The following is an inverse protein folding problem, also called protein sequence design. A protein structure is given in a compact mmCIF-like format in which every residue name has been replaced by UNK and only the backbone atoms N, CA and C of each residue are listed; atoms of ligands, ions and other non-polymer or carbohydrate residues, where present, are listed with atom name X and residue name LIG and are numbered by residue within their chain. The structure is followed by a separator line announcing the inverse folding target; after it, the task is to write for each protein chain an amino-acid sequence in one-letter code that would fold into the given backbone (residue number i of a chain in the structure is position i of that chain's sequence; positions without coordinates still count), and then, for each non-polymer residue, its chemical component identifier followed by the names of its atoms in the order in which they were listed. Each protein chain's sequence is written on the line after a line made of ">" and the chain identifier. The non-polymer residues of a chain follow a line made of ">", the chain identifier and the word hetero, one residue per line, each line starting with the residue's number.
data_IF_846744704463
#
_entry.id   IF_846744704463
#
_cell.length_a   1.000
_cell.length_b   1.000
_cell.length_c   1.000
_cell.angle_alpha   90.00
_cell.angle_beta   90.00
_cell.angle_gamma   90.00
#
_symmetry.space_group_name_H-M   'P 1'
#
loop_
_entity.id
_entity.type
_entity.pdbx_description
1 polymer ?
#
# COMPACT_ATOMS: atom_id res chain seq x y z
N UNK A 1 2.27 13.65 -4.51
CA UNK A 1 3.74 12.42 -3.27
C UNK A 1 3.09 11.63 -2.99
N UNK A 2 3.41 10.79 -2.02
CA UNK A 2 3.21 9.14 -1.74
C UNK A 2 3.47 9.13 0.12
N UNK A 3 3.21 8.22 0.86
CA UNK A 3 3.22 8.03 1.86
C UNK A 3 3.17 6.29 2.13
N UNK A 4 4.81 5.61 2.26
CA UNK A 4 4.95 4.56 2.63
C UNK A 4 5.79 4.19 4.13
N UNK A 5 5.32 3.48 4.83
CA UNK A 5 6.13 3.27 6.64
C UNK A 5 6.28 2.01 6.71
N UNK A 6 7.38 1.23 7.31
CA UNK A 6 7.13 -0.26 7.86
C UNK A 6 7.65 -0.36 9.09
N UNK A 7 7.45 -1.63 9.93
CA UNK A 7 7.45 -1.71 11.28
C UNK A 7 8.16 -2.95 11.54
N UNK A 8 8.27 -3.62 12.41
CA UNK A 8 9.00 -4.71 13.08
C UNK A 8 7.72 -5.16 14.12
N UNK A 9 6.89 -5.74 13.47
CA UNK A 9 5.41 -6.09 14.29
C UNK A 9 5.63 -6.68 15.50
N UNK A 10 6.53 -7.83 15.25
CA UNK A 10 7.12 -9.23 16.41
C UNK A 10 8.51 -9.52 15.78
N UNK A 11 9.50 -8.74 16.96
CA UNK A 11 10.81 -9.38 17.30
C UNK A 11 11.02 -10.20 17.22
N UNK A 12 10.48 -11.31 17.87
CA UNK A 12 10.55 -12.63 18.62
C UNK A 12 10.86 -13.45 17.40
N UNK A 13 9.24 -13.42 16.50
CA UNK A 13 9.09 -13.83 15.03
C UNK A 13 9.75 -13.29 14.10
N UNK A 14 10.03 -12.41 14.27
CA UNK A 14 11.00 -11.40 13.20
C UNK A 14 9.97 -11.09 12.30
N UNK A 15 8.89 -10.63 12.57
CA UNK A 15 7.85 -10.17 11.77
C UNK A 15 7.76 -9.03 11.53
N UNK A 16 7.61 -8.69 9.83
CA UNK A 16 8.08 -7.20 10.17
C UNK A 16 7.30 -6.70 8.53
N UNK A 17 6.32 -5.78 8.92
CA UNK A 17 5.60 -5.46 7.58
C UNK A 17 5.55 -3.67 7.35
N UNK A 18 5.46 -3.94 5.90
CA UNK A 18 5.48 -2.62 5.47
C UNK A 18 4.29 -2.54 4.32
N UNK A 19 3.82 -0.89 4.60
CA UNK A 19 2.40 -0.53 4.21
C UNK A 19 2.60 0.83 3.65
N UNK A 20 2.22 0.85 2.21
CA UNK A 20 1.89 2.17 1.12
C UNK A 20 0.71 2.39 0.63
N UNK A 21 0.49 3.78 0.24
CA UNK A 21 -1.13 3.80 -0.08
C UNK A 21 -1.30 3.87 -1.77
N UNK A 22 -1.88 4.01 -2.62
CA UNK A 22 -1.65 4.10 -4.21
C UNK A 22 -1.95 4.54 -4.63
N UNK A 23 -2.24 6.22 -3.84
CA UNK A 23 -2.62 7.49 -4.89
C UNK A 23 -1.15 7.87 -6.06
N UNK A 24 -2.00 8.52 -7.39
CA UNK A 24 -0.62 9.22 -7.55
C UNK A 24 -1.23 10.72 -7.70
N UNK A 25 -0.18 11.41 -7.08
CA UNK A 25 -0.80 12.37 -7.30
C UNK A 25 -0.13 13.48 -8.48
N UNK A 26 -1.04 14.37 -9.32
CA UNK A 26 -1.25 15.41 -10.30
C UNK A 26 -0.83 17.11 -9.27
N UNK A 27 0.15 17.31 -10.12
CA UNK A 27 0.13 18.77 -9.04
C UNK A 27 -1.15 20.04 -9.82
N UNK A 28 -1.12 19.29 -11.03
CA UNK A 28 -2.21 20.69 -11.56
C UNK A 28 -3.47 19.91 -11.94
N UNK A 29 -3.60 19.02 -11.51
CA UNK A 29 -4.85 17.69 -12.20
C UNK A 29 -5.87 17.47 -10.75
N UNK A 30 -6.95 18.58 -10.37
CA UNK A 30 -7.70 18.22 -9.09
C UNK A 30 -8.34 17.06 -9.72
N UNK A 31 -9.34 16.96 -10.63
CA UNK A 31 -9.88 16.11 -11.14
C UNK A 31 -9.45 14.56 -11.20
N UNK A 32 -7.86 14.46 -11.66
CA UNK A 32 -7.31 13.10 -11.47
C UNK A 32 -7.03 12.83 -9.99
N UNK A 33 -6.54 13.36 -9.16
CA UNK A 33 -6.48 13.50 -7.85
C UNK A 33 -7.58 13.41 -6.66
N UNK A 34 -8.84 13.20 -7.16
CA UNK A 34 -9.91 12.94 -6.44
C UNK A 34 -10.30 11.38 -7.22
N UNK A 35 -9.93 11.28 -8.23
CA UNK A 35 -9.85 9.18 -8.77
C UNK A 35 -8.93 8.99 -7.88
N UNK A 36 -8.54 8.71 -7.05
CA UNK A 36 -7.89 7.77 -6.49
C UNK A 36 -7.84 6.25 -6.48
N UNK A 37 -9.01 6.18 -6.52
CA UNK A 37 -9.37 4.59 -6.61
C UNK A 37 -9.87 3.92 -8.30
N UNK A 38 -9.32 4.36 -9.10
CA UNK A 38 -9.64 4.37 -10.98
C UNK A 38 -8.29 4.30 -11.11
N UNK A 39 -7.22 4.67 -10.80
CA UNK A 39 -6.07 4.69 -11.01
C UNK A 39 -4.97 3.86 -10.00
N UNK A 40 -5.12 2.91 -9.75
CA UNK A 40 -3.95 2.69 -8.16
C UNK A 40 -2.86 2.41 -8.83
N UNK A 41 -1.96 3.09 -8.29
CA UNK A 41 -0.01 2.54 -8.70
C UNK A 41 -0.14 1.48 -7.43
N UNK A 42 1.00 0.82 -7.85
CA UNK A 42 1.88 -0.01 -6.81
C UNK A 42 3.03 0.38 -6.36
N UNK A 43 3.25 0.62 -5.46
CA UNK A 43 4.47 1.67 -4.61
C UNK A 43 5.63 0.90 -3.75
N UNK A 44 4.63 -0.76 -3.68
CA UNK A 44 5.76 -1.84 -2.89
C UNK A 44 6.07 -2.50 -4.32
N UNK A 45 7.38 -3.05 -3.82
CA UNK A 45 7.99 -4.03 -5.06
C UNK A 45 8.36 -5.26 -4.48
N UNK A 46 8.26 -6.23 -4.59
CA UNK A 46 9.18 -7.98 -3.57
C UNK A 46 10.10 -8.21 -4.60
N UNK A 47 10.99 -7.86 -4.47
CA UNK A 47 12.54 -8.09 -4.75
C UNK A 47 12.25 -9.46 -5.13
N UNK A 48 12.55 -10.43 -3.44
CA UNK A 48 12.57 -11.78 -3.72
C UNK A 48 11.42 -12.36 -2.43
N UNK A 49 11.55 -13.52 -2.09
CA UNK A 49 11.27 -13.87 -0.80
C UNK A 49 11.98 -13.38 0.84
N UNK A 50 12.62 -12.51 0.18
CA UNK A 50 13.24 -12.39 1.85
C UNK A 50 12.99 -10.39 1.94
N UNK A 51 13.08 -9.66 0.35
CA UNK A 51 13.27 -7.94 0.42
C UNK A 51 11.98 -7.68 -0.31
N UNK A 52 11.27 -7.14 0.32
CA UNK A 52 10.44 -5.61 -0.11
C UNK A 52 10.89 -4.52 -0.12
N UNK A 53 9.88 -3.56 -0.99
CA UNK A 53 11.04 -1.90 -0.70
C UNK A 53 9.38 -1.12 -1.57
N UNK A 54 9.67 -0.19 -0.73
CA UNK A 54 8.42 0.95 -1.65
C UNK A 54 9.63 2.21 -1.48
N UNK A 55 8.94 2.59 -2.51
CA UNK A 55 9.10 3.78 -3.48
C UNK A 55 8.16 4.91 -2.99
N UNK A 56 9.30 6.14 -3.08
CA UNK A 56 8.13 7.16 -2.76
C UNK A 56 9.17 8.56 -3.40
N UNK A 57 8.44 9.63 -3.88
CA UNK A 57 9.32 10.93 -4.84
C UNK A 57 8.65 10.66 -5.73
N UNK A 58 8.92 12.09 -6.64
CA UNK A 58 8.77 11.93 -8.05
C UNK A 58 8.50 10.91 -9.26
N UNK A 59 7.58 11.10 -10.31
CA UNK A 59 7.49 9.85 -11.23
C UNK A 59 7.82 9.06 -10.54
N UNK A 60 7.38 7.93 -9.92
CA UNK A 60 7.41 6.88 -9.19
C UNK A 60 7.28 5.23 -9.84
N UNK A 61 6.98 5.47 -11.18
CA UNK A 61 7.10 4.69 -12.26
C UNK A 61 8.72 4.05 -12.05
N UNK A 62 9.55 5.18 -12.49
CA UNK A 62 11.20 5.36 -12.73
C UNK A 62 11.88 4.32 -11.84
N UNK A 63 11.40 4.84 -10.74
CA UNK A 63 12.41 4.14 -9.67
C UNK A 63 11.51 2.93 -8.90
N UNK A 64 10.51 2.25 -9.67
CA UNK A 64 9.49 0.90 -9.51
C UNK A 64 10.46 0.10 -10.82
N UNK A 65 10.64 0.68 -11.75
CA UNK A 65 11.31 -0.17 -13.08
C UNK A 65 13.12 -0.10 -12.53
N UNK A 66 13.45 0.98 -11.56
CA UNK A 66 14.68 0.43 -11.27
C UNK A 66 14.90 -0.66 -10.25
N UNK A 67 14.12 -0.73 -9.24
CA UNK A 67 13.66 -1.75 -7.68
C UNK A 67 13.65 -2.98 -8.84
N UNK A 68 12.58 -3.12 -9.88
CA UNK A 68 12.72 -4.40 -10.52
C UNK A 68 13.84 -5.17 -11.06
N UNK A 69 14.48 -4.18 -11.69
CA UNK A 69 15.76 -4.11 -12.41
C UNK A 69 16.93 -5.12 -11.06
N UNK A 70 16.75 -5.14 -10.01
CA UNK A 70 17.76 -5.24 -8.94
C UNK A 70 17.24 -6.73 -8.62
N UNK A 71 16.02 -7.16 -8.59
CA UNK A 71 15.94 -8.89 -8.71
C UNK A 71 16.65 -9.97 -8.69
N UNK A 72 17.27 -10.63 -8.30
CA UNK A 72 18.78 -11.36 -8.30
C UNK A 72 19.34 -10.73 -7.76
N UNK A 73 19.80 -9.80 -7.29
CA UNK A 73 20.84 -9.40 -6.67
C UNK A 73 21.23 -9.46 -4.79
N UNK A 74 22.17 -9.71 -4.04
CA UNK A 74 21.88 -9.58 -2.69
C UNK A 74 22.01 -8.45 -2.27
N UNK A 75 21.44 -8.20 -0.66
CA UNK A 75 20.77 -7.23 -0.20
C UNK A 75 21.70 -5.80 0.03
N UNK A 76 23.11 -6.30 0.10
CA UNK A 76 24.06 -4.95 -0.11
C UNK A 76 24.20 -3.90 -1.34
N UNK A 77 23.90 -5.21 -2.63
CA UNK A 77 23.95 -4.52 -3.46
C UNK A 77 23.07 -3.75 -4.41
N UNK A 78 21.79 -4.62 -3.70
CA UNK A 78 20.37 -3.38 -3.94
C UNK A 78 20.63 -2.24 -3.20
N UNK A 79 21.24 -2.20 -2.10
CA UNK A 79 21.51 -0.62 -0.84
C UNK A 79 22.38 -0.18 -2.17
N UNK A 80 23.07 -0.34 -2.40
CA UNK A 80 24.07 0.19 -2.74
C UNK A 80 23.57 0.83 -4.27
N UNK A 81 22.96 0.15 -4.92
CA UNK A 81 22.34 0.69 -6.34
C UNK A 81 21.39 1.66 -6.13
N UNK A 82 20.27 1.25 -5.48
CA UNK A 82 19.12 2.40 -4.73
C UNK A 82 20.13 3.80 -4.24
N UNK A 83 21.21 3.33 -3.54
CA UNK A 83 21.85 4.90 -3.04
C UNK A 83 22.24 5.78 -4.19
N UNK A 84 22.92 5.00 -5.24
CA UNK A 84 23.76 5.56 -6.01
C UNK A 84 22.47 6.18 -7.09
N UNK A 85 21.26 5.39 -7.61
CA UNK A 85 20.29 6.02 -7.99
C UNK A 85 19.76 7.18 -7.46
N UNK A 86 20.01 7.54 -6.50
CA UNK A 86 19.08 8.47 -5.55
C UNK A 86 19.43 10.07 -5.77
N UNK A 87 21.03 9.65 -5.49
CA UNK A 87 22.35 10.55 -5.60
C UNK A 87 22.12 11.42 -7.14
N UNK A 88 22.04 10.04 -7.97
CA UNK A 88 21.70 10.50 -9.60
C UNK A 88 20.80 11.75 -9.78
N UNK A 89 19.42 11.09 -9.18
CA UNK A 89 18.32 11.95 -9.73
C UNK A 89 18.35 13.51 -8.87
N UNK A 90 18.97 13.50 -7.80
CA UNK A 90 19.08 14.77 -7.04
C UNK A 90 19.51 15.35 -7.97
N UNK A 91 20.47 15.06 -8.61
CA UNK A 91 21.10 16.29 -10.00
C UNK A 91 19.78 16.73 -11.41
N UNK A 92 18.31 16.29 -10.80
CA UNK A 92 18.43 16.49 -11.65
C UNK A 92 16.84 17.58 -11.10
N UNK A 93 16.88 18.96 -11.09
CA UNK A 93 16.31 19.92 -10.14
C UNK A 93 14.95 19.44 -10.12
N UNK A 94 14.16 19.25 -8.59
CA UNK A 94 12.74 19.55 -8.65
C UNK A 94 12.54 17.51 -8.17
N UNK A 95 13.82 16.78 -8.76
CA UNK A 95 12.93 15.58 -8.89
C UNK A 95 13.66 14.67 -7.22
N UNK A 96 13.19 14.04 -6.92
CA UNK A 96 13.46 13.42 -5.64
C UNK A 96 13.08 12.27 -5.93
N UNK A 97 13.65 10.89 -5.17
CA UNK A 97 13.49 9.66 -4.94
C UNK A 97 14.03 8.69 -3.60
N UNK A 98 12.82 8.42 -2.91
CA UNK A 98 13.60 7.55 -1.68
C UNK A 98 12.96 6.22 -1.56
N UNK A 99 13.82 5.38 -0.94
CA UNK A 99 13.30 3.95 -0.67
C UNK A 99 13.30 3.67 0.66
N UNK A 100 12.53 3.15 1.35
CA UNK A 100 11.84 2.27 2.04
C UNK A 100 11.89 0.57 2.30
N UNK A 101 13.44 -0.15 2.49
CA UNK A 101 13.44 -1.57 2.11
C UNK A 101 13.28 -2.24 3.74
N UNK A 102 12.57 -2.91 3.48
CA UNK A 102 12.12 -4.24 4.64
C UNK A 102 13.22 -5.66 4.10
N UNK A 103 13.89 -6.26 4.95
CA UNK A 103 14.28 -7.57 4.69
C UNK A 103 14.77 -8.54 5.89
N UNK A 104 14.15 -9.61 5.46
CA UNK A 104 13.41 -10.05 7.15
C UNK A 104 14.58 -11.38 7.14
N UNK A 105 15.79 -11.83 6.38
CA UNK A 105 16.73 -12.57 7.08
C UNK A 105 18.18 -12.01 6.70
N UNK A 106 18.90 -11.89 7.44
CA UNK A 106 18.95 -13.38 8.75
C UNK A 106 17.84 -13.05 9.92
N UNK A 107 18.03 -11.68 9.87
CA UNK A 107 17.26 -10.73 11.03
C UNK A 107 16.39 -9.75 10.06
N UNK A 108 15.40 -9.36 10.63
CA UNK A 108 14.45 -8.38 10.39
C UNK A 108 15.25 -7.06 10.64
N UNK A 109 15.63 -6.26 9.32
CA UNK A 109 16.12 -5.19 8.83
C UNK A 109 15.48 -4.14 8.32
N UNK A 110 15.31 -2.38 8.93
CA UNK A 110 14.95 -1.43 8.32
C UNK A 110 15.46 -0.77 7.88
N UNK A 111 15.71 -0.11 6.48
CA UNK A 111 16.66 0.19 5.87
C UNK A 111 15.88 1.63 5.05
N UNK A 112 16.21 3.12 5.38
CA UNK A 112 15.59 4.23 4.53
C UNK A 112 16.84 4.41 3.45
N UNK A 113 16.74 4.80 2.49
CA UNK A 113 17.38 5.31 1.75
C UNK A 113 16.35 7.32 1.13
N UNK A 114 17.35 8.41 1.45
CA UNK A 114 16.64 9.64 1.17
C UNK A 114 17.76 10.72 0.88
N UNK A 115 17.40 11.20 -0.11
CA UNK A 115 18.43 12.25 -0.34
C UNK A 115 19.96 11.85 -0.50
N UNK A 116 19.90 10.60 -0.98
CA UNK A 116 21.30 10.01 -1.03
C UNK A 116 22.12 9.70 0.16
N UNK A 117 21.34 9.54 1.30
CA UNK A 117 21.69 9.03 2.35
C UNK A 117 21.00 7.85 2.83
N UNK A 118 21.83 6.72 3.30
CA UNK A 118 20.72 5.46 4.18
C UNK A 118 21.16 5.88 5.51
N UNK A 119 19.67 5.31 5.87
CA UNK A 119 19.34 5.05 7.32
C UNK A 119 19.07 4.23 7.91
N UNK A 120 19.81 3.60 9.01
CA UNK A 120 19.43 2.00 9.23
C UNK A 120 18.28 2.13 10.30
N UNK A 121 17.06 1.55 10.03
CA UNK A 121 16.14 2.14 11.24
C UNK A 121 15.77 1.07 11.47
N UNK A 122 16.82 0.19 11.77
CA UNK A 122 16.66 -1.28 12.44
C UNK A 122 16.15 -1.55 13.90
N UNK A 123 17.45 -0.76 14.76
CA UNK A 123 16.88 -0.87 16.14
C UNK A 123 15.92 -0.11 16.54
N UNK A 124 15.31 1.13 16.17
CA UNK A 124 13.86 1.69 16.10
C UNK A 124 12.56 0.94 15.90
N UNK A 125 13.14 0.21 14.96
CA UNK A 125 12.02 -0.58 14.33
C UNK A 125 10.57 -0.18 13.99
N UNK A 126 11.10 1.09 13.19
CA UNK A 126 9.99 1.81 12.27
C UNK A 126 10.90 3.09 11.29
N UNK A 127 10.61 2.77 10.14
CA UNK A 127 11.18 3.67 9.14
C UNK A 127 9.97 4.36 8.42
N UNK A 128 9.99 5.37 7.55
CA UNK A 128 8.97 5.79 6.40
C UNK A 128 9.54 6.74 5.70
N UNK A 129 9.02 6.64 4.51
CA UNK A 129 9.52 7.61 3.15
C UNK A 129 8.25 8.88 2.79
N UNK A 130 8.54 9.73 2.19
CA UNK A 130 7.12 10.30 1.56
C UNK A 130 6.98 11.37 2.25
N UNK A 131 5.38 11.60 2.67
CA UNK A 131 4.65 12.83 2.95
C UNK A 131 4.84 13.06 4.25
N UNK A 132 5.68 14.11 4.79
CA UNK A 132 5.86 14.22 6.64
C UNK A 132 4.22 14.62 7.17
N UNK A 133 3.70 15.34 6.77
CA UNK A 133 2.58 15.68 7.44
C UNK A 133 1.46 13.94 7.42
N UNK A 134 1.39 13.07 6.24
CA UNK A 134 1.16 11.68 6.55
C UNK A 134 1.61 11.09 7.38
N UNK A 135 3.14 11.39 7.65
CA UNK A 135 3.69 10.55 9.19
C UNK A 135 2.80 11.20 10.29
N UNK A 136 2.85 12.45 10.31
CA UNK A 136 2.50 13.02 11.50
C UNK A 136 0.84 12.67 11.98
N UNK A 137 -0.02 12.79 10.83
CA UNK A 137 -1.25 11.64 11.42
C UNK A 137 -1.38 10.53 11.40
N UNK A 138 -0.91 9.61 10.47
CA UNK A 138 -0.20 8.27 10.87
C UNK A 138 0.01 8.12 12.93
N UNK A 139 1.13 9.04 13.12
CA UNK A 139 1.50 8.79 13.88
C UNK A 139 1.01 9.48 15.12
N UNK A 140 0.20 10.08 14.72
CA UNK A 140 -1.15 10.78 15.92
C UNK A 140 -1.66 9.77 16.43
N UNK A 141 -2.43 9.30 15.28
CA UNK A 141 -3.52 8.05 15.42
C UNK A 141 -2.26 6.62 16.12
N UNK A 142 -1.65 6.20 15.37
CA UNK A 142 -0.87 5.43 16.16
C UNK A 142 -0.45 4.82 17.50
N UNK A 143 -0.44 6.08 17.91
CA UNK A 143 0.16 6.07 19.05
C UNK A 143 -0.99 6.89 20.38
N UNK A 144 -2.05 7.28 20.04
CA UNK A 144 -3.37 7.93 20.50
C UNK A 144 -3.78 6.77 21.68
N UNK A 145 -4.16 7.23 22.84
CA UNK A 145 -4.65 6.33 23.84
C UNK A 145 -5.66 5.36 23.45
N UNK A 146 -6.80 6.28 22.21
CA UNK A 146 -8.13 5.27 21.93
C UNK A 146 -7.21 3.97 21.36
N UNK A 147 -6.44 4.60 20.54
CA UNK A 147 -5.87 3.47 19.36
C UNK A 147 -5.39 2.15 19.92
N UNK A 148 -3.95 2.55 21.47
CA UNK A 148 -3.86 1.67 21.94
C UNK A 148 -4.82 0.81 22.87
N UNK A 149 -5.77 1.12 23.61
CA UNK A 149 -7.29 0.46 24.19
C UNK A 149 -7.94 -0.02 23.45
N UNK A 150 -8.32 0.40 22.04
CA UNK A 150 -9.24 -0.55 21.10
C UNK A 150 -8.22 -1.40 20.55
N UNK A 151 -7.40 -1.58 20.11
CA UNK A 151 -6.18 -2.73 19.35
C UNK A 151 -5.27 -2.29 19.50
N UNK A 152 -5.29 -3.32 20.94
CA UNK A 152 -4.19 -3.62 21.69
C UNK A 152 -2.86 -4.53 21.11
N UNK A 153 -3.12 -5.20 19.94
CA UNK A 153 -2.34 -5.76 18.76
C UNK A 153 -1.60 -4.98 17.80
N UNK A 154 -0.29 -4.83 18.16
CA UNK A 154 0.56 -3.95 17.19
C UNK A 154 0.26 -4.17 16.15
N UNK A 155 0.16 -5.21 15.25
CA UNK A 155 0.24 -5.29 13.88
C UNK A 155 -1.30 -4.81 13.45
N UNK A 156 -2.09 -5.24 14.16
CA UNK A 156 -3.62 -4.65 13.68
C UNK A 156 -3.53 -2.66 13.97
N UNK A 157 -3.01 -2.30 14.84
CA UNK A 157 -3.06 -1.10 15.44
C UNK A 157 -2.00 -0.53 14.20
N UNK A 158 -0.90 -0.88 13.85
CA UNK A 158 -0.04 -0.56 12.88
C UNK A 158 -0.33 -0.46 11.47
N UNK A 159 -1.85 -1.12 11.14
CA UNK A 159 -2.52 -0.95 9.79
C UNK A 159 -3.34 -0.46 9.98
N UNK A 160 -4.35 -0.27 11.12
CA UNK A 160 -5.58 0.59 11.02
C UNK A 160 -4.89 2.02 11.35
N UNK A 161 -3.76 2.77 11.80
CA UNK A 161 -3.31 3.92 11.49
C UNK A 161 -3.19 3.86 10.20
N UNK A 162 -2.58 3.42 9.53
CA UNK A 162 -2.64 3.57 8.19
C UNK A 162 -3.59 3.75 7.13
N UNK A 163 -4.76 2.64 7.30
CA UNK A 163 -5.89 2.43 7.05
C UNK A 163 -6.85 4.30 7.34
N UNK A 164 -6.62 5.03 8.72
CA UNK A 164 -7.11 5.82 8.86
C UNK A 164 -6.73 7.08 7.87
N UNK A 165 -5.13 6.80 7.57
CA UNK A 165 -4.49 8.01 7.35
C UNK A 165 -4.76 8.03 5.86
N UNK A 166 -4.83 6.85 5.16
CA UNK A 166 -5.50 7.22 3.69
C UNK A 166 -7.11 7.20 3.51
N UNK A 167 -8.14 6.85 4.61
CA UNK A 167 -9.41 7.42 4.58
C UNK A 167 -9.71 8.60 4.33
N UNK A 168 -8.89 9.40 5.69
CA UNK A 168 -9.46 10.87 6.04
C UNK A 168 -9.66 11.97 4.49
N UNK A 169 -8.54 11.25 3.88
CA UNK A 169 -8.17 12.60 2.47
C UNK A 169 -7.57 13.69 3.10
N UNK A 170 -6.86 13.68 3.86
CA UNK A 170 -6.68 15.25 5.34
C UNK A 170 -5.45 15.93 4.57
N UNK A 171 -4.56 14.86 3.79
CA UNK A 171 -3.00 14.74 3.42
C UNK A 171 -3.46 14.44 1.67
N UNK A 172 -3.52 15.61 0.93
CA UNK A 172 -3.72 15.70 -0.46
C UNK A 172 -2.76 14.76 -1.20
N UNK A 173 -1.84 14.37 -1.03
CA UNK A 173 -0.47 13.47 -1.59
C UNK A 173 -0.87 11.63 -1.18
N UNK A 174 -2.08 11.16 -0.12
CA UNK A 174 -2.34 10.35 -0.11
C UNK A 174 -3.64 9.67 -0.25
N UNK A 175 -3.99 8.61 -0.41
CA UNK A 175 -4.89 7.88 -0.61
C UNK A 175 -5.25 6.55 -1.71
N UNK A 176 -6.01 6.05 -2.36
CA UNK A 176 -6.19 4.92 -2.58
C UNK A 176 -6.56 3.96 -1.99
N UNK A 177 -5.99 2.62 -1.96
CA UNK A 177 -5.95 2.05 -1.61
C UNK A 177 -4.24 1.73 -0.33
N UNK A 178 -4.77 1.09 0.39
CA UNK A 178 -3.90 0.60 1.42
C UNK A 178 -3.30 -0.78 0.66
N UNK A 179 -1.75 -1.16 0.22
CA UNK A 179 -1.15 -2.14 -0.16
C UNK A 179 -0.40 -2.22 1.22
N UNK A 180 0.11 -3.67 1.89
CA UNK A 180 0.82 -4.51 2.78
C UNK A 180 1.26 -5.38 1.99
N UNK A 181 2.84 -5.61 2.19
CA UNK A 181 3.56 -6.96 2.39
C UNK A 181 4.47 -6.95 3.86
N UNK A 182 4.12 -8.08 4.13
CA UNK A 182 4.55 -8.85 5.27
C UNK A 182 5.90 -9.70 4.88
N UNK A 183 6.67 -10.40 5.96
CA UNK A 183 7.44 -11.25 6.25
C UNK A 183 7.86 -11.49 7.77
N UNK A 184 8.23 -13.02 7.82
CA UNK A 184 8.83 -13.23 9.18
C UNK A 184 9.93 -14.07 9.16
N UNK A 185 10.36 -14.88 9.95
CA UNK A 185 11.66 -15.80 10.26
C UNK A 185 11.46 -16.88 8.99
N UNK A 186 10.36 -17.59 8.94
CA UNK A 186 9.91 -18.75 8.76
C UNK A 186 8.95 -18.68 7.70
N UNK A 187 8.41 -17.14 7.11
CA UNK A 187 7.52 -16.69 5.67
C UNK A 187 8.06 -15.66 5.07
N UNK A 188 8.34 -16.22 3.83
CA UNK A 188 8.57 -14.93 3.20
C UNK A 188 7.36 -13.91 2.77
N UNK A 189 8.83 -12.38 2.19
CA UNK A 189 7.75 -11.88 2.26
C UNK A 189 6.61 -11.82 1.41
N UNK A 190 5.58 -11.78 1.40
CA UNK A 190 4.15 -11.11 0.69
C UNK A 190 3.33 -10.08 0.79
N UNK A 191 2.51 -9.84 -0.59
CA UNK A 191 1.08 -9.08 -0.28
C UNK A 191 0.47 -9.66 0.90
N UNK A 192 -0.62 -8.75 1.56
CA UNK A 192 -1.35 -9.62 2.48
C UNK A 192 -2.82 -9.40 2.20
N UNK A 193 -3.51 -10.11 2.04
CA UNK A 193 -4.99 -10.45 1.50
C UNK A 193 -6.14 -10.08 1.97
N UNK A 194 -5.46 -8.55 2.98
CA UNK A 194 -6.26 -7.71 3.85
C UNK A 194 -7.49 -6.78 3.06
N UNK A 195 -8.66 -7.21 3.10
CA UNK A 195 -10.27 -6.96 3.02
C UNK A 195 -9.68 -4.93 3.01
N UNK A 196 -10.26 -4.49 2.59
CA UNK A 196 -10.31 -2.53 2.46
C UNK A 196 -11.85 -2.56 2.25
N UNK A 197 -12.18 -1.69 2.86
CA UNK A 197 -13.80 -0.77 2.40
C UNK A 197 -13.41 -0.03 1.81
N UNK A 198 -13.99 0.13 0.62
CA UNK A 198 -13.62 1.29 -0.30
C UNK A 198 -15.40 1.52 -0.01
N UNK A 199 -15.08 3.23 0.52
CA UNK A 199 -16.57 3.62 0.50
C UNK A 199 -17.12 4.29 -0.60
N UNK A 200 -18.46 4.97 -0.90
CA UNK A 200 -19.03 5.47 -1.74
C UNK A 200 -18.40 6.66 -2.36
N UNK A 201 -17.96 6.78 -3.79
CA UNK A 201 -17.10 8.42 -4.17
C UNK A 201 -17.76 9.57 -4.22
N UNK A 202 -18.56 9.54 -3.45
CA UNK A 202 -20.06 10.79 -3.38
C UNK A 202 -20.16 10.92 -1.97
N UNK A 203 -19.74 10.50 -1.05
CA UNK A 203 -20.14 11.42 0.95
C UNK A 203 -19.68 12.64 0.55
N UNK A 204 -21.26 13.14 0.85
CA UNK A 204 -21.34 14.82 1.34
C UNK A 204 -20.81 14.96 2.76
N UNK A 205 -20.25 15.69 3.44
CA UNK A 205 -20.51 16.32 4.49
C UNK A 205 -21.03 17.00 5.29
N UNK A 206 -22.18 17.05 5.65
CA UNK A 206 -22.71 18.18 6.45
C UNK A 206 -22.19 18.74 7.95
N UNK A 207 -21.64 19.56 7.77
CA UNK A 207 -21.75 20.90 9.14
C UNK A 207 -22.70 20.92 10.18
N UNK A 208 -23.04 20.94 11.62
CA UNK A 208 -24.38 21.14 11.90
C UNK A 208 -23.64 21.21 13.56
N UNK A 209 -24.26 21.49 14.45
CA UNK A 209 -24.36 21.77 16.17
C UNK A 209 -24.82 20.01 16.47
N UNK A 210 -24.20 19.24 17.07
CA UNK A 210 -24.51 18.35 17.80
C UNK A 210 -26.02 18.74 18.87
N UNK A 211 -26.74 17.86 19.36
CA UNK A 211 -27.70 18.47 20.12
C UNK A 211 -26.66 18.20 21.92
N UNK A 212 -25.51 17.90 22.02
CA UNK A 212 -25.00 17.54 23.47
C UNK A 212 -23.97 19.06 23.46
N UNK A 213 -24.15 19.75 22.54
CA UNK A 213 -23.15 21.19 22.46
C UNK A 213 -21.79 20.17 21.19
N UNK A 214 -21.13 20.87 20.46
CA UNK A 214 -20.53 20.61 20.05
C UNK A 214 -20.79 20.50 17.89
N UNK A 215 -19.88 20.66 17.39
CA UNK A 215 -19.75 20.63 15.98
C UNK A 215 -19.37 19.08 15.51
N UNK A 216 -20.86 18.68 15.02
CA UNK A 216 -20.47 17.27 14.57
C UNK A 216 -20.50 16.91 12.57
N UNK A 217 -19.98 16.16 12.30
CA UNK A 217 -19.93 15.68 10.60
C UNK A 217 -20.97 14.47 10.53
N UNK A 218 -21.97 15.25 10.09
CA UNK A 218 -22.86 14.29 9.27
C UNK A 218 -22.15 13.65 7.78
N UNK A 219 -22.04 12.98 7.42
CA UNK A 219 -21.82 12.13 6.12
C UNK A 219 -22.85 11.42 5.50
N UNK A 220 -23.29 12.08 4.74
CA UNK A 220 -24.51 11.87 4.25
C UNK A 220 -23.81 11.56 2.33
N UNK A 221 -24.85 10.31 1.67
CA UNK A 221 -25.25 10.33 0.13
C UNK A 221 -25.96 11.26 -0.33
N UNK A 222 -24.98 11.48 -1.19
CA UNK A 222 -26.49 12.52 -2.11
C UNK A 222 -27.93 11.74 -2.66
N UNK A 223 -28.93 12.16 -3.05
CA UNK A 223 -29.97 11.82 -3.85
C UNK A 223 -29.58 11.26 -5.10
N UNK A 224 -29.34 9.49 -4.94
CA UNK A 224 -29.33 8.69 -6.33
C UNK A 224 -27.88 7.88 -6.58
N UNK A 225 -27.03 8.60 -5.28
CA UNK A 225 -25.94 8.15 -5.15
C UNK A 225 -25.90 6.68 -4.61
N UNK A 226 -24.97 5.68 -5.24
CA UNK A 226 -24.57 4.05 -5.06
C UNK A 226 -24.36 4.08 -3.42
N UNK A 227 -25.07 3.87 -2.52
CA UNK A 227 -24.57 3.47 -0.93
C UNK A 227 -24.17 2.52 -0.61
N UNK A 228 -23.59 2.11 -1.84
CA UNK A 228 -22.95 0.51 -1.46
C UNK A 228 -21.62 0.35 -0.96
N UNK A 229 -21.00 0.12 0.15
CA UNK A 229 -19.77 0.18 0.53
C UNK A 229 -19.01 -1.21 -0.50
N UNK A 230 -18.20 -1.36 -0.81
CA UNK A 230 -18.01 -2.43 -1.52
C UNK A 230 -16.61 -3.22 -1.24
N UNK A 231 -16.30 -4.20 -0.83
CA UNK A 231 -15.48 -4.76 -0.40
C UNK A 231 -14.40 -4.98 -1.38
N UNK A 232 -13.23 -4.31 -1.41
CA UNK A 232 -12.04 -4.41 -1.97
C UNK A 232 -10.94 -5.26 -1.32
N UNK A 233 -10.93 -6.49 -2.16
CA UNK A 233 -10.02 -7.63 -1.83
C UNK A 233 -8.69 -7.74 -2.41
N UNK A 234 -7.80 -7.56 -1.77
CA UNK A 234 -6.18 -7.84 -2.07
C UNK A 234 -6.25 -9.33 -3.18
N UNK A 235 -5.62 -9.74 -4.08
CA UNK A 235 -5.37 -10.88 -4.44
C UNK A 235 -3.88 -10.93 -4.53
N UNK A 236 -3.38 -11.96 -4.15
CA UNK A 236 -1.39 -11.93 -4.07
C UNK A 236 -0.49 -12.56 -5.62
N UNK A 237 0.08 -12.21 -5.64
CA UNK A 237 0.40 -13.36 -6.76
C UNK A 237 1.13 -14.38 -6.05
N UNK A 238 1.64 -15.20 -6.35
CA UNK A 238 1.92 -16.29 -5.87
C UNK A 238 3.40 -16.87 -6.98
N UNK A 239 4.60 -17.90 -6.53
CA UNK A 239 5.81 -18.29 -7.05
C UNK A 239 5.16 -19.07 -8.61
N UNK A 240 6.10 -18.37 -9.47
CA UNK A 240 6.81 -17.58 -9.69
C UNK A 240 6.49 -15.68 -9.70
N UNK A 241 5.39 -15.29 -9.80
CA UNK A 241 5.16 -13.95 -9.91
C UNK A 241 4.70 -13.22 -8.54
N UNK A 242 5.57 -13.68 -7.53
CA UNK A 242 5.18 -13.24 -6.25
C UNK A 242 5.61 -11.98 -6.04
N UNK A 243 5.12 -10.89 -7.18
CA UNK A 243 5.33 -9.33 -6.97
C UNK A 243 3.98 -8.55 -7.82
N UNK A 244 3.10 -9.76 -8.40
CA UNK A 244 2.50 -9.28 -9.03
C UNK A 244 1.25 -9.21 -7.80
N UNK A 245 0.02 -8.45 -8.07
CA UNK A 245 -0.97 -7.77 -7.13
C UNK A 245 -2.03 -7.70 -7.78
N UNK A 246 -3.31 -8.02 -7.41
CA UNK A 246 -4.52 -7.38 -8.01
C UNK A 246 -5.55 -6.79 -7.08
N UNK A 247 -6.20 -5.61 -7.20
CA UNK A 247 -7.00 -4.94 -5.84
C UNK A 247 -8.87 -5.50 -6.89
N UNK A 248 -9.74 -6.51 -6.18
CA UNK A 248 -10.62 -6.57 -6.82
C UNK A 248 -12.09 -6.55 -6.02
N UNK A 249 -12.82 -5.75 -6.71
CA UNK A 249 -14.21 -5.45 -6.06
C UNK A 249 -15.02 -6.12 -6.52
N UNK A 250 -15.91 -7.46 -6.47
CA UNK A 250 -16.46 -8.68 -6.06
C UNK A 250 -17.85 -7.69 -6.79
N UNK A 251 -18.52 -6.95 -6.13
CA UNK A 251 -19.49 -6.12 -6.70
C UNK A 251 -19.61 -5.47 -7.34
N UNK A 252 -18.65 -5.01 -7.92
CA UNK A 252 -18.20 -3.86 -9.15
C UNK A 252 -17.71 -4.61 -9.84
N UNK A 253 -17.93 -5.91 -10.10
CA UNK A 253 -16.67 -6.99 -10.93
C UNK A 253 -15.97 -6.73 -11.88
N UNK A 254 -15.07 -5.86 -11.18
CA UNK A 254 -13.43 -5.38 -11.16
C UNK A 254 -12.52 -5.54 -10.56
N UNK A 255 -10.98 -5.68 -11.43
CA UNK A 255 -10.09 -5.39 -10.54
C UNK A 255 -9.05 -4.93 -11.26
N UNK A 256 -7.90 -4.38 -10.72
CA UNK A 256 -6.91 -3.60 -11.04
C UNK A 256 -5.46 -4.68 -10.97
N UNK A 257 -5.18 -5.26 -11.69
CA UNK A 257 -3.69 -6.11 -11.76
C UNK A 257 -2.38 -5.62 -12.14
N UNK A 258 -1.78 -5.36 -11.55
CA UNK A 258 -0.44 -5.16 -11.68
C UNK A 258 0.76 -6.46 -11.36
N UNK A 259 1.30 -6.31 -12.48
CA UNK A 259 2.15 -7.43 -13.18
C UNK A 259 3.26 -7.23 -12.29
N UNK A 260 4.01 -8.60 -11.79
CA UNK A 260 5.40 -9.06 -11.68
C UNK A 260 6.27 -8.17 -12.07
N UNK A 261 6.02 -8.71 -13.56
CA UNK A 261 7.36 -8.14 -14.58
C UNK A 261 6.96 -6.35 -14.73
N UNK A 262 6.05 -5.72 -14.62
CA UNK A 262 6.10 -4.62 -15.00
C UNK A 262 4.81 -3.60 -14.27
N UNK A 263 5.54 -3.51 -12.66
CA UNK A 263 4.37 -3.18 -11.67
C UNK A 263 4.63 -1.67 -11.99
N UNK A 264 5.41 -1.17 -12.35
CA UNK A 264 5.43 0.77 -12.87
C UNK A 264 4.61 0.85 -14.02
N UNK A 265 3.94 0.59 -14.41
CA UNK A 265 3.07 0.44 -15.48
C UNK A 265 1.66 0.52 -15.06
N UNK A 266 0.91 1.48 -15.69
CA UNK A 266 -0.51 1.42 -15.03
C UNK A 266 -1.22 0.03 -15.26
N UNK A 267 -2.11 -0.28 -13.94
CA UNK A 267 -2.68 -1.06 -13.74
C UNK A 267 -3.23 -1.74 -14.84
N UNK A 268 -3.54 -3.14 -15.23
CA UNK A 268 -4.54 -3.35 -15.94
C UNK A 268 -5.76 -3.62 -15.46
N UNK A 269 -6.89 -2.63 -16.04
CA UNK A 269 -7.83 -2.70 -15.24
C UNK A 269 -8.89 -3.79 -15.96
N UNK A 270 -9.21 -5.14 -15.23
CA UNK A 270 -10.11 -6.38 -15.85
C UNK A 270 -11.73 -6.24 -15.44
N UNK A 271 -12.52 -6.69 -16.18
CA UNK A 271 -13.85 -6.98 -16.00
C UNK A 271 -14.35 -8.43 -15.76
N UNK A 272 -14.35 -8.70 -15.02
CA UNK A 272 -14.68 -10.23 -14.55
C UNK A 272 -15.90 -10.63 -13.22
N UNK A 273 -16.09 -11.43 -13.68
CA UNK A 273 -17.35 -11.94 -12.58
C UNK A 273 -17.46 -12.63 -11.48
N UNK A 274 -16.04 -13.29 -11.31
CA UNK A 274 -15.92 -14.24 -9.83
C UNK A 274 -14.46 -13.64 -10.02
N UNK A 275 -13.90 -13.92 -8.68
CA UNK A 275 -12.07 -14.39 -8.36
C UNK A 275 -11.84 -15.90 -9.18
N UNK A 276 -12.33 -16.49 -9.97
CA UNK A 276 -12.08 -17.63 -10.22
C UNK A 276 -11.70 -17.13 -11.48
N UNK A 277 -12.66 -16.22 -12.23
CA UNK A 277 -12.58 -15.86 -13.63
C UNK A 277 -10.92 -14.98 -13.62
N UNK A 278 -11.16 -13.94 -12.44
CA UNK A 278 -10.06 -12.89 -12.13
C UNK A 278 -8.67 -14.04 -12.20
N UNK A 279 -8.20 -14.76 -11.50
CA UNK A 279 -7.45 -15.80 -11.66
C UNK A 279 -6.99 -16.39 -13.01
N UNK A 280 -8.41 -17.09 -13.37
CA UNK A 280 -8.26 -17.79 -15.23
C UNK A 280 -7.41 -16.46 -15.72
N UNK A 281 -8.07 -15.57 -15.93
CA UNK A 281 -7.66 -14.25 -16.79
C UNK A 281 -6.25 -13.89 -16.84
N UNK A 282 -6.03 -13.32 -15.22
CA UNK A 282 -4.52 -13.08 -14.79
C UNK A 282 -3.72 -14.37 -15.35
N UNK A 283 -3.88 -15.58 -15.23
CA UNK A 283 -2.72 -16.29 -15.89
C UNK A 283 -3.05 -16.63 -17.37
N UNK A 284 -4.11 -16.90 -18.10
CA UNK A 284 -4.03 -16.69 -19.65
C UNK A 284 -3.71 -15.89 -20.49
N UNK A 285 -4.12 -14.44 -20.15
CA UNK A 285 -3.58 -13.17 -20.60
C UNK A 285 -2.37 -12.41 -19.86
N UNK A 286 -2.39 -12.40 -19.35
CA UNK A 286 -1.43 -11.69 -18.51
C UNK A 286 -0.02 -12.50 -17.88
N UNK A 287 0.00 -13.75 -17.68
CA UNK A 287 0.65 -14.61 -17.40
C UNK A 287 0.98 -14.09 -15.58
N UNK A 288 0.05 -14.06 -14.86
CA UNK A 288 -0.06 -13.81 -13.67
C UNK A 288 -0.50 -14.72 -12.73
N UNK A 289 0.14 -15.53 -11.92
CA UNK A 289 -0.10 -16.57 -10.91
C UNK A 289 -0.83 -16.05 -9.45
N UNK A 290 -1.99 -15.94 -9.64
CA UNK A 290 -2.82 -15.36 -8.28
C UNK A 290 -3.18 -16.22 -6.98
N UNK A 291 -3.18 -15.89 -6.00
CA UNK A 291 -3.56 -16.90 -4.54
C UNK A 291 -5.16 -16.73 -4.35
N UNK A 292 -5.83 -17.94 -5.43
CA UNK A 292 -6.95 -17.90 -5.19
C UNK A 292 -7.43 -18.32 -3.64
N UNK A 293 -6.62 -19.43 -2.89
CA UNK A 293 -6.55 -19.67 -1.73
C UNK A 293 -7.42 -18.64 -0.55
N UNK A 294 -6.15 -17.97 -0.49
CA UNK A 294 -6.42 -17.26 0.40
C UNK A 294 -7.08 -16.13 0.34
N UNK A 295 -7.28 -15.35 -0.97
CA UNK A 295 -8.47 -14.16 -1.21
C UNK A 295 -10.07 -14.81 -0.47
N UNK A 296 -9.45 -16.42 -1.34
CA UNK A 296 -11.14 -16.87 -1.32
C UNK A 296 -11.56 -17.46 0.30
N UNK A 297 -10.54 -17.09 1.51
CA UNK A 297 -11.05 -17.59 2.84
C UNK A 297 -11.19 -16.02 3.22
N UNK A 298 -10.70 -14.92 2.82
CA UNK A 298 -11.05 -13.38 3.08
C UNK A 298 -12.29 -13.57 2.65
N UNK A 299 -12.95 -13.75 1.20
CA UNK A 299 -14.41 -13.53 0.91
C UNK A 299 -15.35 -14.46 1.54
N UNK A 300 -14.81 -15.45 2.12
CA UNK A 300 -16.26 -16.18 3.13
C UNK A 300 -16.13 -15.43 4.53
N UNK A 301 -15.01 -15.03 4.74
CA UNK A 301 -15.36 -14.18 6.18
C UNK A 301 -16.11 -12.90 6.34
N UNK A 302 -15.99 -12.29 4.88
CA UNK A 302 -16.65 -11.09 4.91
C UNK A 302 -18.10 -11.11 4.09
N UNK A 303 -18.48 -11.91 3.16
CA UNK A 303 -19.85 -12.35 2.77
C UNK A 303 -20.92 -11.87 3.65
N UNK A 304 -21.74 -11.08 3.58
CA UNK A 304 -22.62 -11.03 4.21
C UNK A 304 -23.72 -12.36 4.19
N UNK A 305 -24.10 -13.08 5.06
CA UNK A 305 -24.89 -13.93 5.42
C UNK A 305 -26.38 -13.43 4.67
#
# INVERSE_FOLDING_TARGET
>A
MTFAIAKIVDRTAGKITLLADTKLTHQHDVTQNRHALANPAQKIVIVNGDIAIAVAGDTPASAIEKVVGLRGLPPNAIESALMSYAVEMQKIPGVTKSFLLITRKPKPRIIVIRNGIRDNRTEVGTGWIGDLDAYRLFNNLFLSDAAQTAIPDLEGRFMMAMVNTIAWDDVASVGGYLVRATGSATQPVRFGADPGFVLPGELEATFGPQPAGGFGVQLSLPPGADPTSHIRLTVRGVSPTYSALAQYIPEARTAWLHTHEEPWRNAIRLSVQSLNELVDVAKADHNQILDREMTQIALDRYAPC
#
